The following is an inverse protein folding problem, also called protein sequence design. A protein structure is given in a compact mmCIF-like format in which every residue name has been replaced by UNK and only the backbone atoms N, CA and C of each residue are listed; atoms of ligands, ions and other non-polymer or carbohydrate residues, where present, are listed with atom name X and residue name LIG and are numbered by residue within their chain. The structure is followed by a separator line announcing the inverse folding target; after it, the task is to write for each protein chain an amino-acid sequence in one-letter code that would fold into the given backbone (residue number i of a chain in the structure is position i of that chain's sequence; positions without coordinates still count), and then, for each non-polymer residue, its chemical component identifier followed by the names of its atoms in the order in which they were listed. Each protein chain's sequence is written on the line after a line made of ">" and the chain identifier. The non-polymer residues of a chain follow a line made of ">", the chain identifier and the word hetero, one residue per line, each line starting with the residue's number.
data_IF_894683121362
#
_entry.id   IF_894683121362
#
_cell.length_a   1.000
_cell.length_b   1.000
_cell.length_c   1.000
_cell.angle_alpha   90.00
_cell.angle_beta   90.00
_cell.angle_gamma   90.00
#
_symmetry.space_group_name_H-M   'P 1'
#
loop_
_entity.id
_entity.type
_entity.pdbx_description
1 polymer ?
#
# COMPACT_ATOMS: atom_id res chain seq x y z
N UNK A 1 -11.18 0.64 -11.50
CA UNK A 1 -9.95 0.09 -11.03
C UNK A 1 -9.93 0.29 -9.31
N UNK A 2 -9.07 -0.69 -8.77
CA UNK A 2 -8.98 -1.05 -7.59
C UNK A 2 -7.67 -1.35 -7.33
N UNK A 3 -6.89 -0.71 -6.11
CA UNK A 3 -5.38 -1.65 -5.69
C UNK A 3 -5.59 -3.18 -5.38
N UNK A 4 -4.86 -3.82 -5.91
CA UNK A 4 -5.17 -5.36 -5.24
C UNK A 4 -5.00 -5.35 -3.76
N UNK A 5 -5.61 -6.45 -3.04
CA UNK A 5 -5.70 -6.48 -1.80
C UNK A 5 -4.27 -6.79 -0.91
N UNK A 6 -3.41 -6.94 -1.17
CA UNK A 6 -2.32 -7.20 -0.91
C UNK A 6 -1.69 -5.50 -0.33
N UNK A 7 -1.05 -4.98 -1.61
CA UNK A 7 -1.39 -3.62 -1.61
C UNK A 7 -1.87 -2.70 -0.95
N UNK A 8 -3.69 -2.81 -0.54
CA UNK A 8 -4.24 -1.86 0.36
C UNK A 8 -3.98 -2.67 1.68
N UNK A 9 -4.11 -3.87 2.44
CA UNK A 9 -3.66 -3.73 3.54
C UNK A 9 -1.72 -3.32 3.69
N UNK A 10 -1.33 -3.38 3.14
CA UNK A 10 0.20 -2.74 2.66
C UNK A 10 0.26 -1.45 3.76
N UNK A 11 -0.23 -0.77 2.61
CA UNK A 11 -0.28 1.07 2.61
C UNK A 11 -1.03 0.77 3.92
N UNK A 12 -2.33 0.26 4.28
CA UNK A 12 -3.16 0.57 5.64
C UNK A 12 -2.12 -0.06 6.61
N UNK A 13 -1.48 -1.08 6.69
CA UNK A 13 -0.40 -1.12 7.49
C UNK A 13 0.50 0.10 8.20
N UNK A 14 1.69 0.38 7.02
CA UNK A 14 2.26 1.64 6.88
C UNK A 14 1.61 2.80 7.58
N UNK A 15 0.22 3.01 7.36
CA UNK A 15 -0.09 4.73 7.99
C UNK A 15 -0.49 4.10 9.16
N UNK A 16 -0.84 2.98 9.96
CA UNK A 16 -1.26 2.61 11.45
C UNK A 16 -0.01 2.26 11.81
N UNK A 17 1.06 2.09 11.45
CA UNK A 17 2.22 1.64 12.48
C UNK A 17 3.61 3.01 12.17
N UNK A 18 2.90 4.22 11.49
CA UNK A 18 3.32 5.03 11.83
C UNK A 18 2.58 6.33 13.01
N UNK A 19 1.52 5.51 13.19
CA UNK A 19 0.93 6.72 14.59
C UNK A 19 1.83 6.35 15.88
N UNK A 20 2.42 7.09 16.68
CA UNK A 20 2.91 7.41 17.82
C UNK A 20 2.26 6.08 18.66
N UNK A 21 3.41 5.83 18.93
CA UNK A 21 2.95 4.21 19.78
C UNK A 21 4.76 4.32 20.82
N UNK A 22 4.45 4.40 22.27
CA UNK A 22 5.73 3.62 23.26
C UNK A 22 6.26 2.58 22.66
N UNK A 23 5.17 1.70 22.41
CA UNK A 23 5.33 0.23 22.41
C UNK A 23 5.34 -0.26 20.70
N UNK A 24 6.20 -1.07 20.24
CA UNK A 24 6.02 -1.36 18.82
C UNK A 24 4.29 -2.09 19.26
N UNK A 25 3.81 -2.25 17.26
CA UNK A 25 2.33 -2.38 17.24
C UNK A 25 2.49 -4.16 17.18
N UNK A 26 1.70 -5.58 17.63
CA UNK A 26 1.28 -6.19 17.33
C UNK A 26 0.47 -6.55 15.73
N UNK A 27 1.01 -7.66 15.13
CA UNK A 27 -0.05 -8.23 13.99
C UNK A 27 -1.39 -8.56 14.57
N UNK A 28 -1.73 -8.88 15.39
CA UNK A 28 -2.57 -9.21 16.03
C UNK A 28 -4.14 -8.23 16.41
N UNK A 29 -3.13 -6.92 17.17
CA UNK A 29 -4.28 -5.67 17.27
C UNK A 29 -4.17 -5.10 15.88
N UNK A 30 -3.23 -5.02 15.23
CA UNK A 30 -3.60 -4.46 13.71
C UNK A 30 -4.38 -4.90 12.66
N UNK A 31 -4.30 -6.99 13.15
CA UNK A 31 -5.36 -7.00 11.79
C UNK A 31 -6.87 -7.15 12.66
N UNK A 32 -7.08 -6.85 14.20
CA UNK A 32 -8.36 -6.17 14.71
C UNK A 32 -8.81 -5.38 13.99
N UNK A 33 -7.93 -4.12 14.47
CA UNK A 33 -8.36 -2.84 14.39
C UNK A 33 -8.94 -2.62 12.77
N UNK A 34 -7.82 -3.08 11.93
CA UNK A 34 -7.73 -2.74 10.22
C UNK A 34 -9.05 -3.94 9.89
N UNK A 35 -10.36 -4.60 10.32
CA UNK A 35 -10.69 -5.92 9.96
C UNK A 35 -10.07 -7.06 9.06
N UNK A 36 -8.98 -7.39 8.91
CA UNK A 36 -8.41 -8.13 8.06
C UNK A 36 -7.94 -9.24 8.89
N UNK A 37 -7.84 -10.27 8.09
CA UNK A 37 -7.35 -11.53 8.39
C UNK A 37 -5.57 -11.62 9.05
N UNK A 38 -5.52 -12.11 10.28
CA UNK A 38 -4.09 -11.75 10.53
C UNK A 38 -3.09 -12.70 9.63
N UNK A 39 -3.71 -13.73 9.00
CA UNK A 39 -2.91 -14.93 8.16
C UNK A 39 -2.48 -14.21 6.80
N UNK A 40 -3.22 -12.79 6.69
CA UNK A 40 -2.78 -11.94 5.10
C UNK A 40 -2.02 -11.03 5.67
N UNK A 41 -2.17 -10.76 7.26
CA UNK A 41 -1.37 -9.42 7.28
C UNK A 41 0.17 -10.28 8.21
N UNK A 42 0.50 -11.43 8.10
CA UNK A 42 1.91 -11.97 8.40
C UNK A 42 2.51 -11.79 7.15
N UNK A 43 1.83 -12.25 6.04
CA UNK A 43 2.55 -12.39 4.81
C UNK A 43 3.00 -10.76 4.15
N UNK A 44 2.07 -9.67 4.58
CA UNK A 44 2.25 -8.29 4.13
C UNK A 44 3.27 -8.13 4.87
N UNK A 45 3.71 -8.03 6.71
CA UNK A 45 4.45 -7.85 7.11
C UNK A 45 6.17 -8.81 6.67
N UNK A 46 5.91 -9.86 6.52
CA UNK A 46 7.21 -10.54 5.62
C UNK A 46 7.38 -9.88 4.54
N UNK A 47 7.15 -9.35 3.38
CA UNK A 47 7.03 -8.69 2.46
C UNK A 47 7.39 -7.45 3.05
N UNK A 48 7.13 -6.67 3.65
CA UNK A 48 7.49 -5.04 4.31
C UNK A 48 8.72 -5.08 4.66
N UNK A 49 8.87 -6.07 5.61
CA UNK A 49 10.46 -6.53 6.50
C UNK A 49 11.52 -6.58 5.66
N UNK A 50 11.24 -7.24 4.33
CA UNK A 50 12.27 -7.38 3.22
C UNK A 50 12.21 -6.09 2.50
N UNK A 51 11.39 -5.26 2.48
CA UNK A 51 11.71 -3.57 1.89
C UNK A 51 12.41 -2.78 2.34
N UNK A 52 12.42 -3.55 4.30
CA UNK A 52 13.26 -2.56 4.69
C UNK A 52 12.33 -1.34 5.22
N UNK A 53 11.07 -1.05 5.00
CA UNK A 53 9.36 -0.25 4.94
C UNK A 53 9.53 -0.01 6.51
N UNK A 54 9.39 -1.51 7.02
CA UNK A 54 9.04 -1.77 8.46
C UNK A 54 10.21 -2.53 9.61
N UNK A 55 10.13 -2.41 10.67
CA UNK A 55 11.07 -3.13 11.76
C UNK A 55 10.54 -3.91 12.30
N UNK A 56 10.77 -5.20 12.29
CA UNK A 56 10.06 -6.01 13.24
C UNK A 56 11.14 -6.32 14.38
N UNK A 57 10.67 -6.64 15.74
CA UNK A 57 11.07 -6.80 16.80
C UNK A 57 10.72 -8.02 17.36
N UNK A 58 11.47 -9.13 17.65
CA UNK A 58 11.28 -10.38 18.24
C UNK A 58 11.11 -10.43 20.34
N UNK A 59 10.10 -11.23 20.53
CA UNK A 59 10.24 -11.77 21.71
C UNK A 59 9.55 -10.83 22.48
N UNK A 60 9.38 -10.95 23.80
CA UNK A 60 8.44 -10.29 25.02
C UNK A 60 8.84 -8.78 24.89
N UNK A 61 7.49 -8.04 24.55
CA UNK A 61 7.34 -6.84 24.10
C UNK A 61 7.73 -6.57 22.62
N UNK A 62 7.95 -7.65 21.84
CA UNK A 62 8.28 -7.31 20.31
C UNK A 62 6.93 -6.90 19.65
N UNK A 63 7.10 -6.72 18.47
CA UNK A 63 6.23 -6.19 17.40
C UNK A 63 6.84 -5.52 16.07
N UNK A 64 6.23 -4.58 15.83
CA UNK A 64 6.26 -3.87 14.53
C UNK A 64 5.92 -2.38 15.07
N UNK A 65 7.39 -1.92 14.05
CA UNK A 65 7.73 -0.27 14.21
C UNK A 65 7.96 -0.16 12.34
N UNK A 66 7.29 1.21 12.33
CA UNK A 66 7.79 2.00 10.84
C UNK A 66 9.42 2.22 10.89
N UNK A 67 9.59 1.75 10.18
CA UNK A 67 11.64 1.94 9.48
C UNK A 67 11.49 3.50 9.27
N UNK A 68 12.36 4.35 10.31
CA UNK A 68 12.67 5.74 9.61
C UNK A 68 12.90 5.99 8.38
N UNK A 69 13.53 5.13 7.82
CA UNK A 69 14.28 5.49 6.73
C UNK A 69 13.31 5.28 5.42
N UNK A 70 12.07 4.89 5.80
CA UNK A 70 11.58 4.44 4.63
C UNK A 70 10.04 5.73 4.61
N UNK A 71 10.00 6.83 5.42
CA UNK A 71 10.05 8.10 5.01
C UNK A 71 10.25 8.76 3.95
N UNK A 72 11.42 8.92 3.83
CA UNK A 72 11.73 9.39 2.15
C UNK A 72 11.64 8.48 0.87
N UNK A 73 11.20 7.13 1.25
CA UNK A 73 10.57 6.27 -0.08
C UNK A 73 9.82 6.92 -0.50
N UNK A 74 9.60 7.05 -2.13
CA UNK A 74 8.57 7.73 -2.69
C UNK A 74 7.50 6.65 -3.10
N UNK A 75 5.64 7.31 -3.12
CA UNK A 75 5.04 6.63 -2.82
C UNK A 75 4.35 5.58 -3.72
N UNK A 76 4.85 6.22 -5.50
CA UNK A 76 4.53 5.79 -6.73
C UNK A 76 5.60 4.26 -6.66
N UNK A 77 6.75 4.60 -5.85
CA UNK A 77 7.84 2.95 -6.22
C UNK A 77 7.28 2.26 -4.89
N UNK A 78 6.62 2.77 -3.55
CA UNK A 78 5.79 2.04 -3.13
C UNK A 78 5.18 0.70 -3.51
N UNK A 79 3.80 1.58 -4.23
CA UNK A 79 3.15 1.01 -4.58
C UNK A 79 2.95 0.20 -5.87
N UNK A 80 3.92 0.58 -6.67
CA UNK A 80 4.30 -0.18 -7.67
C UNK A 80 4.58 -1.75 -7.28
N UNK A 81 5.93 -1.56 -6.30
CA UNK A 81 6.36 -2.59 -5.90
C UNK A 81 5.48 -4.01 -4.64
N UNK A 82 4.52 -3.37 -4.55
CA UNK A 82 3.43 -3.82 -3.62
C UNK A 82 2.38 -4.54 -4.96
N UNK A 83 2.24 -3.81 -6.20
CA UNK A 83 1.62 -4.16 -6.88
C UNK A 83 1.75 -5.51 -7.96
N UNK A 84 3.37 -5.19 -8.01
CA UNK A 84 3.86 -5.86 -8.44
C UNK A 84 3.79 -5.47 -10.64
N UNK A 85 3.96 -6.89 -11.22
CA UNK A 85 3.71 -6.70 -13.22
C UNK A 85 2.60 -6.55 -12.95
N UNK A 86 1.53 -5.95 -12.42
CA UNK A 86 0.25 -5.70 -12.91
C UNK A 86 -0.38 -5.16 -13.91
N UNK A 87 -0.59 -5.66 -15.03
CA UNK A 87 -0.85 -5.19 -16.61
C UNK A 87 -2.91 -4.48 -15.94
N UNK A 88 -3.03 -3.40 -16.62
CA UNK A 88 -4.87 -3.09 -16.85
C UNK A 88 -5.43 -4.17 -17.32
N UNK A 89 -4.51 -4.97 -18.74
CA UNK A 89 -5.64 -5.57 -19.65
C UNK A 89 -4.77 -6.63 -19.60
N UNK A 90 -4.89 -8.14 -19.81
CA UNK A 90 -4.47 -9.40 -19.95
C UNK A 90 -4.45 -9.10 -22.03
N UNK A 91 -2.89 -9.68 -22.09
CA UNK A 91 -2.97 -10.16 -23.53
C UNK A 91 -2.20 -11.05 -24.02
N UNK A 92 -1.39 -11.50 -23.38
CA UNK A 92 -0.55 -12.96 -23.08
C UNK A 92 -1.48 -14.20 -23.01
N UNK A 93 -2.33 -14.31 -21.95
CA UNK A 93 -2.56 -15.71 -21.36
C UNK A 93 -3.85 -15.60 -21.43
N UNK A 94 -5.02 -15.87 -22.26
CA UNK A 94 -4.69 -16.74 -23.83
C UNK A 94 -4.07 -15.41 -24.45
N UNK A 95 -3.27 -15.79 -25.72
CA UNK A 95 -2.98 -14.21 -26.29
C UNK A 95 -4.18 -13.71 -27.11
N UNK A 96 -4.04 -12.48 -27.00
CA UNK A 96 -5.19 -11.77 -27.68
C UNK A 96 -4.74 -11.85 -29.37
N UNK A 97 -5.62 -11.71 -30.04
CA UNK A 97 -5.51 -11.82 -31.55
C UNK A 97 -5.48 -10.38 -31.88
N UNK A 98 -5.82 -9.22 -31.56
CA UNK A 98 -5.38 -8.25 -31.86
C UNK A 98 -4.27 -7.80 -31.09
N UNK A 99 -3.67 -7.72 -30.41
CA UNK A 99 -2.25 -7.43 -29.41
C UNK A 99 -1.07 -6.97 -30.60
N UNK A 100 -1.01 -7.34 -31.89
CA UNK A 100 -0.21 -7.22 -32.65
C UNK A 100 -0.66 -5.57 -33.86
N UNK A 101 -2.02 -5.27 -33.39
CA UNK A 101 -2.25 -4.10 -33.81
C UNK A 101 -2.92 -3.39 -32.67
N UNK A 102 -3.29 -3.63 -31.76
CA UNK A 102 -4.01 -2.89 -30.63
C UNK A 102 -3.27 -1.66 -30.19
N UNK A 103 -4.29 -0.27 -30.58
CA UNK A 103 -3.23 0.81 -29.53
C UNK A 103 -3.80 1.07 -28.59
N UNK A 104 -4.76 0.38 -28.11
CA UNK A 104 -5.78 0.18 -26.69
C UNK A 104 -4.92 0.02 -25.91
N UNK A 105 -4.27 -0.66 -25.92
CA UNK A 105 -3.15 -1.59 -24.78
C UNK A 105 -2.20 -0.42 -24.45
N UNK A 106 -1.41 0.39 -25.17
CA UNK A 106 -0.60 1.25 -25.19
C UNK A 106 -0.87 2.83 -24.59
N UNK A 107 -2.15 2.96 -24.38
CA UNK A 107 -2.95 3.91 -23.95
C UNK A 107 -2.95 3.45 -22.43
N UNK A 108 -3.84 2.50 -22.12
CA UNK A 108 -3.90 1.86 -21.31
C UNK A 108 -2.32 1.44 -20.10
N UNK A 109 -1.68 1.54 -20.47
CA UNK A 109 -0.16 1.34 -19.92
C UNK A 109 0.16 2.60 -19.75
N UNK A 110 0.70 3.72 -20.67
CA UNK A 110 0.34 4.85 -20.44
C UNK A 110 -0.16 5.59 -19.28
N UNK A 111 -1.56 5.26 -19.43
CA UNK A 111 -2.21 6.43 -18.57
C UNK A 111 -2.19 4.93 -16.53
N UNK A 112 -1.69 3.84 -16.98
CA UNK A 112 -0.90 3.32 -15.60
C UNK A 112 0.64 3.86 -15.20
N UNK A 113 0.92 4.76 -15.63
CA UNK A 113 2.68 5.22 -15.91
C UNK A 113 2.33 6.43 -15.43
N UNK A 114 1.03 6.89 -16.44
CA UNK A 114 0.87 8.17 -15.36
C UNK A 114 -0.08 8.24 -14.31
N UNK A 115 -0.50 7.36 -13.60
CA UNK A 115 -0.85 6.79 -12.23
C UNK A 115 -0.06 7.26 -11.13
N UNK A 116 1.24 6.50 -11.26
CA UNK A 116 2.57 6.05 -10.85
C UNK A 116 3.10 7.57 -10.57
N UNK A 117 3.28 7.79 -11.84
CA UNK A 117 4.35 8.88 -11.73
C UNK A 117 3.38 10.30 -10.78
N UNK A 118 1.96 10.07 -10.88
CA UNK A 118 1.41 11.54 -9.98
C UNK A 118 1.66 11.11 -8.39
N UNK A 119 1.87 9.79 -8.09
CA UNK A 119 2.09 9.53 -6.54
C UNK A 119 4.00 9.46 -6.45
N UNK A 120 4.55 9.33 -7.38
CA UNK A 120 6.22 9.48 -7.31
C UNK A 120 6.25 11.32 -6.85
N UNK A 121 4.86 12.22 -6.59
CA UNK A 121 5.55 13.63 -6.65
C UNK A 121 5.29 13.68 -4.66
N UNK A 122 4.85 12.27 -4.10
CA UNK A 122 4.83 12.48 -2.82
C UNK A 122 5.80 11.37 -2.28
N UNK A 123 6.55 11.52 -1.10
CA UNK A 123 7.12 10.76 -0.17
C UNK A 123 6.27 10.28 0.79
N UNK A 124 6.20 9.31 1.37
CA UNK A 124 5.40 8.52 2.59
C UNK A 124 5.76 9.50 3.69
N UNK A 125 6.46 9.99 4.31
CA UNK A 125 6.18 10.79 4.95
C UNK A 125 5.56 12.16 4.71
N UNK A 126 5.71 12.52 3.30
CA UNK A 126 4.74 14.03 3.11
C UNK A 126 3.17 13.66 3.43
N UNK A 127 2.38 12.16 3.14
CA UNK A 127 1.83 11.38 3.12
C UNK A 127 0.93 11.23 4.63
N UNK A 128 1.75 10.90 5.67
CA UNK A 128 1.87 10.72 7.16
C UNK A 128 1.81 12.27 7.32
N UNK A 129 1.93 13.65 7.14
CA UNK A 129 2.15 14.51 7.53
C UNK A 129 1.00 15.11 7.56
N UNK A 130 0.10 14.87 6.19
CA UNK A 130 -1.13 15.15 4.92
C UNK A 130 -2.22 14.74 6.61
N UNK A 131 -1.86 13.24 6.55
CA UNK A 131 -2.91 12.67 7.29
C UNK A 131 -3.00 13.38 8.76
N UNK A 132 -1.82 14.13 9.22
CA UNK A 132 -1.92 14.36 10.77
C UNK A 132 -2.38 15.62 11.18
N UNK A 133 -2.37 16.30 9.82
CA UNK A 133 -2.95 18.04 9.71
C UNK A 133 -4.70 17.90 9.34
N UNK A 134 -5.10 16.92 8.30
CA UNK A 134 -6.43 16.61 8.55
C UNK A 134 -7.42 16.78 9.86
N UNK A 135 -8.74 17.52 9.40
CA UNK A 135 -9.02 18.04 11.09
C UNK A 135 -9.76 16.66 11.13
N UNK A 136 -10.55 16.23 12.71
CA UNK A 136 -10.59 15.23 13.04
C UNK A 136 -12.03 15.38 12.29
N UNK A 137 -12.35 14.21 12.25
CA UNK A 137 -13.19 13.47 10.78
C UNK A 137 -15.08 14.95 11.01
N UNK A 138 -15.18 15.08 9.68
CA UNK A 138 -16.61 15.13 9.45
C UNK A 138 -16.98 13.62 9.37
N UNK A 139 -17.97 12.70 10.16
CA UNK A 139 -18.70 11.94 10.03
C UNK A 139 -18.82 11.69 8.77
N UNK A 140 -17.96 11.08 7.47
CA UNK A 140 -19.08 10.72 6.27
C UNK A 140 -20.20 10.13 6.08
N UNK A 141 -21.15 11.08 6.18
CA UNK A 141 -22.38 10.59 6.36
C UNK A 141 -22.34 9.76 4.93
N UNK A 142 -22.49 8.12 4.77
CA UNK A 142 -23.18 7.18 4.15
C UNK A 142 -24.39 7.88 4.25
N UNK A 143 -24.50 8.42 2.54
CA UNK A 143 -25.41 8.80 2.08
C UNK A 143 -26.27 7.12 1.61
N UNK A 144 -27.30 6.97 2.53
CA UNK A 144 -27.81 5.53 1.86
C UNK A 144 -28.68 5.52 0.21
N UNK A 145 -28.47 5.79 -0.59
CA UNK A 145 -28.83 5.42 -1.49
C UNK A 145 -29.64 4.24 -1.00
#
# INVERSE_FOLDING_TARGET
>A
MQLNKFTDYALRLLMYVARPSDAPYTIAEIAKDLHVSQNHLVKVVHFMGKQEWIITIRGKGGGIRLNPDALNSNLGSIVRILQGDNQIVECNTPPCVLRSHCGLKGILDQALESFYQSLDQYTLGEVLQQSKSAPPESPIAFLQI
#
